data_IF_252931347901
#
_entry.id   IF_252931347901
#
_cell.length_a   1.000
_cell.length_b   1.000
_cell.length_c   1.000
_cell.angle_alpha   90.00
_cell.angle_beta   90.00
_cell.angle_gamma   90.00
#
_symmetry.space_group_name_H-M   'P 1'
#
loop_
_entity.id
_entity.type
_entity.pdbx_description
1 polymer ?
#
# COMPACT_ATOMS: atom_id res chain seq x y z
N UNK A 1 13.07 0.56 1.75
CA UNK A 1 12.68 -0.64 0.62
C UNK A 1 14.40 -1.61 1.40
N UNK A 2 15.15 -1.15 1.58
CA UNK A 2 16.13 -2.53 1.94
C UNK A 2 15.80 -2.29 3.30
N UNK A 3 15.49 -1.60 4.40
CA UNK A 3 14.71 -1.98 5.77
C UNK A 3 14.04 -3.14 5.25
N UNK A 4 13.09 -2.73 4.70
CA UNK A 4 12.07 -3.72 4.32
C UNK A 4 12.49 -5.24 3.85
N UNK A 5 13.08 -5.18 3.07
CA UNK A 5 14.15 -6.68 2.41
C UNK A 5 14.50 -7.25 3.82
N UNK A 6 15.71 -6.73 4.57
CA UNK A 6 15.64 -7.17 5.74
C UNK A 6 14.63 -7.81 6.80
N UNK A 7 13.71 -7.11 6.95
CA UNK A 7 12.86 -7.59 7.73
C UNK A 7 11.81 -8.49 7.42
N UNK A 8 11.89 -8.95 5.65
CA UNK A 8 10.61 -9.67 5.37
C UNK A 8 11.15 -10.02 4.06
N UNK A 9 12.24 -10.37 3.71
CA UNK A 9 12.45 -11.43 2.32
C UNK A 9 11.86 -12.34 1.99
N UNK A 10 11.55 -12.64 0.78
CA UNK A 10 11.06 -13.42 0.06
C UNK A 10 11.51 -13.87 -1.29
N UNK A 11 11.54 -15.55 -1.24
CA UNK A 11 12.18 -15.68 -3.10
C UNK A 11 11.46 -15.88 -3.38
N UNK A 12 11.60 -14.94 -4.86
CA UNK A 12 10.77 -14.47 -6.31
C UNK A 12 11.28 -14.05 -7.37
N UNK A 13 11.07 -13.90 -8.70
CA UNK A 13 12.06 -13.81 -9.53
C UNK A 13 12.01 -12.31 -9.99
N UNK A 14 11.07 -11.37 -9.66
CA UNK A 14 11.05 -10.10 -9.45
C UNK A 14 10.62 -9.15 -8.62
N UNK A 15 11.39 -8.18 -8.45
CA UNK A 15 10.53 -6.75 -7.47
C UNK A 15 10.35 -5.51 -7.80
N UNK A 16 8.92 -5.76 -8.31
CA UNK A 16 8.14 -4.54 -9.21
C UNK A 16 6.83 -3.59 -7.63
N UNK A 17 7.17 -2.48 -8.23
CA UNK A 17 6.46 -0.83 -7.72
C UNK A 17 4.69 -1.32 -7.83
N UNK A 18 3.84 -1.16 -7.56
CA UNK A 18 2.56 -0.54 -7.50
C UNK A 18 3.10 1.05 -7.68
N UNK A 19 3.19 1.47 -9.18
CA UNK A 19 3.19 3.56 -9.51
C UNK A 19 2.34 4.08 -8.74
N UNK A 20 2.49 4.85 -8.50
CA UNK A 20 4.54 5.75 -8.50
C UNK A 20 4.72 5.39 -7.32
N UNK A 21 3.96 5.51 -6.23
CA UNK A 21 4.62 5.77 -4.53
C UNK A 21 5.53 4.80 -4.19
N UNK A 22 5.31 3.08 -4.38
CA UNK A 22 6.25 2.04 -4.12
C UNK A 22 7.28 2.21 -4.90
N UNK A 23 7.51 2.90 -6.04
CA UNK A 23 8.75 2.46 -6.72
C UNK A 23 10.40 2.56 -5.87
N UNK A 24 10.40 4.02 -5.38
CA UNK A 24 11.90 4.12 -4.45
C UNK A 24 11.43 2.89 -3.56
N UNK A 25 10.99 2.62 -2.45
CA UNK A 25 10.93 1.88 -1.50
C UNK A 25 11.44 0.17 -2.40
N UNK A 26 10.66 0.13 -3.68
CA UNK A 26 11.09 -1.16 -5.05
C UNK A 26 12.37 -1.10 -4.85
N UNK A 27 12.83 -0.01 -5.09
CA UNK A 27 14.03 -0.10 -5.92
C UNK A 27 15.36 -0.19 -4.48
N UNK A 28 14.98 -0.31 -3.43
CA UNK A 28 15.68 -0.23 -2.13
C UNK A 28 15.37 -1.89 -1.65
N UNK A 29 14.16 -1.96 -2.01
CA UNK A 29 13.93 -3.57 -1.42
C UNK A 29 14.95 -4.63 -2.54
N UNK A 30 14.46 -3.94 -4.34
CA UNK A 30 15.92 -5.05 -4.64
C UNK A 30 16.98 -4.95 -4.87
N UNK A 31 17.79 -4.05 -4.47
CA UNK A 31 19.02 -3.68 -4.30
C UNK A 31 19.68 -4.40 -2.92
N UNK A 32 18.66 -4.43 -1.56
CA UNK A 32 18.94 -5.00 -0.98
C UNK A 32 18.89 -6.55 -0.83
N UNK A 33 17.70 -7.18 -1.51
CA UNK A 33 17.39 -8.55 -1.96
C UNK A 33 18.21 -9.09 -3.08
N UNK A 34 18.49 -8.48 -3.58
CA UNK A 34 19.29 -9.22 -5.18
C UNK A 34 18.83 -9.78 -5.48
N UNK A 35 17.15 -9.38 -5.67
CA UNK A 35 16.09 -10.03 -7.13
C UNK A 35 16.20 -8.19 -8.22
N UNK A 36 16.21 -9.04 -9.24
CA UNK A 36 16.10 -7.93 -10.59
C UNK A 36 14.46 -7.42 -10.23
N UNK A 37 14.85 -6.14 -10.51
CA UNK A 37 13.88 -5.11 -10.33
C UNK A 37 13.36 -4.67 -11.68
N UNK A 38 12.03 -4.39 -11.84
CA UNK A 38 11.07 -3.99 -13.29
C UNK A 38 10.01 -3.40 -13.21
N UNK A 39 10.03 -2.66 -14.05
CA UNK A 39 8.14 -2.01 -13.88
C UNK A 39 7.17 -2.71 -15.06
N UNK A 40 6.89 -3.87 -14.13
CA UNK A 40 6.24 -4.62 -14.24
C UNK A 40 4.29 -3.78 -14.49
N UNK A 41 4.35 -3.35 -14.23
CA UNK A 41 2.77 -2.35 -14.17
C UNK A 41 3.36 -0.72 -14.69
N UNK A 42 2.72 -0.03 -15.65
CA UNK A 42 3.38 1.20 -16.19
C UNK A 42 1.77 2.00 -15.75
N UNK A 43 1.50 3.13 -15.42
CA UNK A 43 0.50 4.11 -14.99
C UNK A 43 0.43 4.96 -16.82
N UNK A 44 -0.63 4.69 -16.85
CA UNK A 44 -1.17 5.83 -17.81
C UNK A 44 -1.76 7.27 -16.99
N UNK A 45 -0.53 8.64 -17.41
CA UNK A 45 -0.80 9.53 -16.85
C UNK A 45 -1.83 10.46 -17.15
N UNK A 46 -2.06 10.35 -18.77
CA UNK A 46 -3.66 11.14 -19.51
C UNK A 46 -4.66 10.30 -18.45
N UNK A 47 -4.95 9.64 -17.98
CA UNK A 47 -6.09 9.24 -17.42
C UNK A 47 -5.90 9.94 -15.55
N UNK A 48 -7.18 10.81 -15.18
CA UNK A 48 -7.02 11.97 -14.10
C UNK A 48 -7.94 10.71 -12.72
N UNK A 49 -8.12 11.34 -11.91
CA UNK A 49 -8.80 10.72 -10.74
C UNK A 49 -9.75 10.25 -11.17
N UNK A 50 -10.01 8.97 -10.93
CA UNK A 50 -11.39 8.13 -11.83
C UNK A 50 -12.47 8.18 -11.23
N UNK A 51 -12.22 8.66 -9.55
CA UNK A 51 -13.62 8.92 -9.05
C UNK A 51 -14.73 9.71 -8.95
N UNK A 52 -14.49 10.60 -9.83
CA UNK A 52 -15.21 11.56 -10.10
C UNK A 52 -16.13 11.24 -10.97
N UNK A 53 -15.95 10.04 -12.11
CA UNK A 53 -16.71 9.71 -12.84
C UNK A 53 -18.40 9.37 -12.63
N UNK A 54 -18.91 9.48 -13.22
CA UNK A 54 -20.69 9.32 -12.56
C UNK A 54 -21.18 8.10 -12.62
N UNK A 55 -20.36 7.34 -13.81
CA UNK A 55 -21.06 5.52 -13.57
C UNK A 55 -19.88 4.29 -13.03
N UNK A 56 -20.42 3.56 -12.81
CA UNK A 56 -19.48 2.48 -12.06
C UNK A 56 -18.82 1.93 -13.24
N UNK A 57 -19.39 1.49 -14.51
CA UNK A 57 -18.56 0.99 -15.12
C UNK A 57 -17.57 2.07 -15.77
N UNK A 58 -17.51 3.33 -15.90
CA UNK A 58 -16.59 4.27 -16.15
C UNK A 58 -15.51 4.51 -15.18
N UNK A 59 -16.20 4.13 -14.18
CA UNK A 59 -14.97 4.32 -13.27
C UNK A 59 -13.92 2.81 -12.94
N UNK A 60 -14.82 1.75 -13.19
CA UNK A 60 -14.07 0.51 -13.35
C UNK A 60 -13.33 0.41 -15.09
N UNK A 61 -13.68 0.69 -15.78
CA UNK A 61 -12.74 1.15 -16.87
C UNK A 61 -11.57 2.09 -17.00
N UNK A 62 -12.07 3.16 -16.23
CA UNK A 62 -11.04 4.04 -15.74
C UNK A 62 -9.66 3.40 -14.74
N UNK A 63 -10.20 2.49 -13.90
CA UNK A 63 -9.27 1.91 -13.19
C UNK A 63 -8.17 1.22 -13.81
N UNK A 64 -8.84 0.01 -15.01
CA UNK A 64 -8.39 -0.76 -16.64
C UNK A 64 -7.19 0.08 -16.48
N UNK A 65 -7.32 1.67 -17.51
CA UNK A 65 -6.63 2.00 -18.31
C UNK A 65 -5.64 2.74 -17.61
N UNK A 66 -5.65 2.88 -16.37
CA UNK A 66 -5.02 3.97 -15.55
C UNK A 66 -3.76 3.05 -15.14
N UNK A 67 -3.52 1.34 -15.47
CA UNK A 67 -2.69 1.31 -14.93
C UNK A 67 -2.82 -0.39 -15.77
N UNK A 68 -1.54 -0.51 -16.76
CA UNK A 68 -1.11 -1.41 -17.41
C UNK A 68 -0.09 -2.12 -17.21
N UNK A 69 -0.29 -3.63 -16.79
CA UNK A 69 0.60 -4.62 -16.87
C UNK A 69 0.78 -4.94 -17.82
N UNK A 70 2.14 -4.90 -17.71
CA UNK A 70 3.31 -5.74 -19.01
C UNK A 70 3.47 -7.33 -18.80
N UNK A 71 2.65 -7.92 -19.57
CA UNK A 71 1.74 -9.35 -19.95
C UNK A 71 3.46 -10.08 -19.61
N UNK A 72 4.43 -9.94 -20.75
CA UNK A 72 5.41 -10.43 -21.09
C UNK A 72 6.66 -10.30 -19.51
N UNK A 73 6.88 -9.59 -19.19
CA UNK A 73 7.55 -9.56 -17.42
C UNK A 73 7.22 -10.49 -16.85
N UNK A 74 5.47 -10.54 -16.45
CA UNK A 74 5.01 -11.18 -15.93
C UNK A 74 4.43 -11.91 -15.21
N UNK A 75 4.05 -12.94 -16.57
CA UNK A 75 3.62 -13.88 -17.00
C UNK A 75 4.38 -15.50 -16.68
N UNK A 76 3.57 -15.94 -15.26
CA UNK A 76 4.82 -17.03 -15.37
C UNK A 76 5.30 -17.18 -14.09
N UNK A 77 5.73 -15.59 -13.60
CA UNK A 77 6.35 -15.24 -12.80
C UNK A 77 5.80 -15.37 -11.28
N UNK A 78 6.85 -15.65 -10.02
CA UNK A 78 6.94 -15.31 -9.06
C UNK A 78 6.96 -14.14 -8.53
N UNK A 79 6.17 -13.17 -8.33
CA UNK A 79 6.65 -11.51 -7.95
C UNK A 79 6.30 -10.93 -6.41
N UNK A 80 7.24 -10.24 -6.06
CA UNK A 80 7.03 -9.12 -5.05
C UNK A 80 6.51 -8.04 -5.71
N UNK A 81 5.92 -7.29 -5.20
CA UNK A 81 5.37 -5.57 -5.23
C UNK A 81 5.29 -5.29 -4.16
N UNK A 82 5.81 -4.03 -4.03
CA UNK A 82 5.94 -3.09 -2.89
C UNK A 82 5.05 -1.85 -3.50
N UNK A 83 4.41 -1.69 -2.10
CA UNK A 83 3.23 -0.94 -2.28
C UNK A 83 3.65 0.15 -0.83
N UNK A 84 3.36 1.27 -0.71
CA UNK A 84 3.75 2.06 0.18
C UNK A 84 2.67 2.01 1.76
N UNK A 85 1.06 2.11 0.92
CA UNK A 85 0.43 1.95 2.07
C UNK A 85 -0.59 1.43 1.60
N UNK A 86 -1.78 0.33 2.76
CA UNK A 86 -2.54 -0.36 2.66
C UNK A 86 -3.24 0.21 3.58
N UNK A 87 -4.76 1.38 2.35
CA UNK A 87 -5.62 2.19 3.48
C UNK A 87 -7.28 0.64 3.56
N UNK A 88 -8.20 0.89 2.17
CA UNK A 88 -9.28 0.37 1.85
C UNK A 88 -8.95 -0.86 1.45
N UNK A 89 -7.54 -1.32 0.70
CA UNK A 89 -7.70 -2.63 -0.16
C UNK A 89 -8.18 -2.98 -1.13
N UNK A 90 -9.65 -1.90 -1.50
CA UNK A 90 -10.06 -2.25 -2.47
C UNK A 90 -9.38 -2.07 -3.82
N UNK A 91 -8.22 -1.21 -3.86
CA UNK A 91 -7.25 -0.91 -5.17
C UNK A 91 -5.96 -2.03 -5.26
N UNK A 92 -6.08 -2.65 -3.89
CA UNK A 92 -4.97 -3.81 -4.50
C UNK A 92 -5.67 -5.04 -4.80
N UNK A 93 -6.29 -5.58 -4.21
CA UNK A 93 -7.67 -6.28 -4.31
C UNK A 93 -7.74 -6.30 -6.20
N UNK A 94 -8.71 -5.12 -6.75
CA UNK A 94 -8.51 -5.26 -8.08
C UNK A 94 -7.59 -5.56 -8.62
N UNK A 95 -5.78 -5.14 -8.48
CA UNK A 95 -4.70 -4.76 -9.12
C UNK A 95 -4.21 -6.42 -9.10
N UNK A 96 -4.12 -7.22 -8.07
CA UNK A 96 -3.79 -8.57 -7.62
C UNK A 96 -4.88 -9.48 -8.48
N UNK A 97 -6.22 -9.19 -8.68
CA UNK A 97 -6.91 -9.85 -9.71
C UNK A 97 -6.57 -9.69 -11.33
N UNK A 98 -6.28 -8.45 -11.71
CA UNK A 98 -5.81 -8.14 -13.02
C UNK A 98 -4.47 -9.25 -12.91
N UNK A 99 -3.42 -9.41 -12.01
CA UNK A 99 -2.24 -9.84 -12.18
C UNK A 99 -2.75 -11.10 -12.27
N UNK A 100 -3.39 -12.10 -11.39
CA UNK A 100 -3.64 -13.48 -11.35
C UNK A 100 -4.31 -13.58 -12.73
N UNK A 101 -5.57 -12.92 -13.21
CA UNK A 101 -6.03 -13.03 -14.57
C UNK A 101 -5.06 -13.21 -15.65
N UNK A 102 -3.58 -12.33 -15.76
CA UNK A 102 -2.72 -12.50 -16.71
C UNK A 102 -1.83 -13.91 -16.66
N UNK A 103 -2.19 -14.70 -15.86
CA UNK A 103 -1.12 -15.53 -15.17
C UNK A 103 -0.01 -15.50 -14.58
N UNK A 104 0.25 -14.49 -13.36
CA UNK A 104 1.33 -14.07 -12.32
C UNK A 104 0.86 -15.59 -11.63
N UNK A 105 2.19 -16.02 -11.44
CA UNK A 105 2.42 -17.46 -10.76
C UNK A 105 1.98 -17.48 -9.22
N UNK A 106 2.79 -16.34 -8.35
CA UNK A 106 2.84 -16.12 -6.83
C UNK A 106 2.62 -14.49 -6.86
N UNK A 107 2.04 -13.58 -6.07
CA UNK A 107 2.06 -12.30 -5.68
C UNK A 107 2.38 -12.07 -4.47
N UNK A 108 3.50 -11.65 -4.02
CA UNK A 108 3.48 -11.74 -2.35
C UNK A 108 3.92 -10.07 -2.19
N UNK A 109 3.33 -9.57 -1.92
CA UNK A 109 3.20 -8.06 -1.25
C UNK A 109 4.24 -7.57 0.24
N UNK A 110 4.62 -6.61 -0.23
CA UNK A 110 5.46 -5.99 1.22
C UNK A 110 5.06 -4.30 0.76
N UNK A 111 5.18 -3.83 2.11
CA UNK A 111 4.34 -2.64 2.48
C UNK A 111 5.55 -1.77 3.33
N UNK A 112 5.69 -0.54 2.49
CA UNK A 112 6.95 -0.28 3.03
C UNK A 112 6.80 0.86 4.26
N UNK A 113 5.37 1.11 4.63
CA UNK A 113 5.04 1.41 5.71
C UNK A 113 4.19 0.82 6.85
N UNK A 114 4.21 0.60 8.29
CA UNK A 114 3.31 -0.48 9.19
C UNK A 114 2.13 0.49 8.88
N UNK A 115 1.35 -1.10 9.61
CA UNK A 115 -0.02 -1.15 9.22
C UNK A 115 -1.01 0.14 9.68
N UNK A 116 -1.74 0.84 8.85
CA UNK A 116 -2.02 2.05 9.53
C UNK A 116 -3.55 1.03 10.22
N UNK A 117 -4.04 1.17 11.89
CA UNK A 117 -4.90 1.07 12.23
C UNK A 117 -5.70 2.04 13.25
N UNK A 118 -4.96 3.07 13.31
CA UNK A 118 -6.49 4.44 14.11
C UNK A 118 -6.48 5.42 13.12
N UNK A 119 -7.43 6.32 13.01
CA UNK A 119 -7.81 7.11 11.87
C UNK A 119 -6.67 8.21 12.06
N UNK A 120 -6.33 9.16 10.78
CA UNK A 120 -6.23 9.87 11.18
C UNK A 120 -6.71 11.83 11.29
N UNK A 121 -6.41 12.42 12.57
CA UNK A 121 -6.86 13.74 12.94
C UNK A 121 -6.30 14.59 12.28
N UNK A 122 -5.15 14.44 11.58
CA UNK A 122 -4.10 15.96 11.27
C UNK A 122 -4.21 16.22 9.67
N UNK A 123 -5.62 15.62 9.02
CA UNK A 123 -5.48 16.07 7.68
C UNK A 123 -5.01 14.89 6.47
N UNK A 124 -4.93 13.73 6.83
CA UNK A 124 -5.06 12.86 5.63
C UNK A 124 -6.61 12.21 5.73
N UNK A 125 -7.03 12.11 4.61
CA UNK A 125 -8.55 11.66 4.48
C UNK A 125 -8.61 10.18 4.97
N UNK A 126 -8.54 9.55 5.90
CA UNK A 126 -8.80 8.61 6.10
C UNK A 126 -9.41 8.37 8.05
N UNK A 127 -10.55 9.14 7.95
CA UNK A 127 -10.81 9.52 9.25
C UNK A 127 -11.70 8.90 10.34
N UNK A 128 -12.24 7.47 9.97
CA UNK A 128 -12.97 6.73 10.80
C UNK A 128 -12.03 5.41 10.86
N UNK A 129 -12.29 4.45 11.57
CA UNK A 129 -11.31 3.20 11.97
C UNK A 129 -12.39 1.87 10.81
N UNK A 130 -13.55 2.31 10.86
CA UNK A 130 -14.24 1.42 9.79
C UNK A 130 -13.39 1.16 8.42
N UNK A 131 -12.91 2.23 7.88
CA UNK A 131 -12.47 2.29 6.68
C UNK A 131 -10.77 1.46 6.57
N UNK A 132 -10.30 1.40 7.79
CA UNK A 132 -8.52 0.83 8.36
C UNK A 132 -8.48 -0.32 7.54
N UNK A 133 -8.72 -0.97 6.86
CA UNK A 133 -8.49 -2.70 6.76
C UNK A 133 -7.81 -3.33 7.53
N UNK A 134 -6.21 -2.92 7.70
CA UNK A 134 -5.44 -3.25 8.43
C UNK A 134 -5.60 -3.08 10.01
N UNK A 135 -7.11 -2.44 10.48
CA UNK A 135 -7.25 -2.33 12.18
C UNK A 135 -8.33 -3.11 12.03
N UNK A 136 -9.37 -4.13 11.01
CA UNK A 136 -10.71 -4.71 11.33
C UNK A 136 -10.11 -6.11 10.86
N UNK A 137 -9.01 -6.55 10.43
CA UNK A 137 -8.36 -8.27 9.69
C UNK A 137 -6.83 -7.96 10.55
N UNK A 138 -6.88 -9.18 10.71
CA UNK A 138 -5.54 -10.10 11.04
C UNK A 138 -4.59 -10.15 9.40
N UNK A 139 -3.41 -9.68 10.05
CA UNK A 139 -2.53 -10.18 8.72
C UNK A 139 -2.74 -11.44 7.52
N UNK A 140 -3.08 -12.53 8.19
CA UNK A 140 -3.78 -13.74 7.73
C UNK A 140 -4.63 -13.64 6.96
N UNK A 141 -5.86 -13.15 7.08
CA UNK A 141 -7.09 -12.39 6.79
C UNK A 141 -7.33 -11.42 5.78
N UNK A 142 -6.00 -10.40 5.95
CA UNK A 142 -5.88 -9.75 4.82
C UNK A 142 -5.34 -10.06 3.25
N UNK A 143 -4.17 -11.43 3.56
CA UNK A 143 -4.18 -11.90 2.82
C UNK A 143 -4.62 -12.74 1.89
N UNK A 144 -5.55 -13.54 2.51
CA UNK A 144 -6.72 -14.30 1.75
C UNK A 144 -7.64 -13.02 1.05
N UNK A 145 -8.12 -12.11 1.94
CA UNK A 145 -9.24 -11.20 1.30
C UNK A 145 -8.42 -10.25 0.01
N UNK A 146 -7.09 -9.98 -0.09
CA UNK A 146 -6.45 -9.69 -1.00
C UNK A 146 -5.81 -10.56 -2.35
N UNK A 147 -6.07 -11.98 -1.82
CA UNK A 147 -6.13 -13.14 -2.95
C UNK A 147 -3.97 -12.94 -3.39
N UNK A 148 -3.51 -12.54 -1.76
CA UNK A 148 -1.88 -12.68 -2.00
C UNK A 148 -1.53 -14.03 -1.60
N UNK A 149 0.03 -14.42 -1.80
CA UNK A 149 0.72 -15.25 -1.48
C UNK A 149 1.20 -15.15 -0.29
N UNK A 150 1.63 -13.81 0.08
CA UNK A 150 2.33 -13.61 1.59
C UNK A 150 1.81 -11.86 1.56
N UNK A 151 1.66 -11.40 2.56
CA UNK A 151 1.54 -9.72 2.96
C UNK A 151 2.32 -9.81 4.12
N UNK A 152 3.49 -8.42 4.21
CA UNK A 152 3.91 -8.02 5.37
C UNK A 152 3.88 -6.66 5.28
N UNK A 153 4.49 -5.87 6.32
CA UNK A 153 4.53 -4.59 6.60
C UNK A 153 5.79 -3.92 7.09
N UNK A 154 6.17 -3.06 6.84
CA UNK A 154 7.80 -2.80 7.57
C UNK A 154 7.10 -2.32 9.27
N UNK A 155 8.01 -3.00 9.79
CA UNK A 155 7.75 -2.72 11.15
C UNK A 155 7.85 -0.99 11.17
N UNK A 156 7.21 -0.08 12.22
CA UNK A 156 7.63 0.99 12.62
C UNK A 156 8.74 1.83 13.40
N UNK A 157 9.48 0.47 13.96
CA UNK A 157 10.78 0.89 14.20
C UNK A 157 11.93 0.50 12.93
N UNK A 158 11.52 0.25 12.05
CA UNK A 158 12.10 0.13 10.76
C UNK A 158 11.89 1.26 9.44
N UNK A 159 10.78 1.48 10.11
CA UNK A 159 9.93 2.94 9.22
C UNK A 159 10.84 4.02 10.11
N UNK A 160 11.03 4.55 11.21
CA UNK A 160 11.63 5.34 12.03
C UNK A 160 12.90 5.14 11.73
N UNK A 161 13.90 3.70 12.03
CA UNK A 161 15.10 3.60 11.74
C UNK A 161 15.17 4.54 10.18
N UNK A 162 14.41 3.97 9.28
CA UNK A 162 14.75 4.59 7.96
C UNK A 162 15.01 5.97 7.45
N UNK A 163 14.44 6.98 8.56
CA UNK A 163 14.63 8.26 8.34
C UNK A 163 15.95 8.96 8.71
N UNK A 164 16.93 8.21 8.98
CA UNK A 164 18.35 8.56 9.40
C UNK A 164 18.19 9.72 10.31
N UNK A 165 17.24 10.06 10.86
CA UNK A 165 16.88 11.23 12.20
C UNK A 165 17.31 10.73 13.42
N UNK A 166 18.46 11.46 14.28
CA UNK A 166 18.26 11.06 15.73
C UNK A 166 17.17 11.46 16.58
N UNK A 167 16.63 10.53 17.40
CA UNK A 167 15.11 10.25 18.39
C UNK A 167 14.02 10.80 17.33
N UNK A 168 13.97 9.59 16.27
CA UNK A 168 12.87 9.87 15.22
C UNK A 168 12.05 9.99 16.05
N UNK A 169 11.64 9.23 17.23
CA UNK A 169 10.41 8.99 17.61
C UNK A 169 9.41 10.46 18.53
N UNK A 170 10.54 11.47 18.45
CA UNK A 170 10.02 12.39 19.04
C UNK A 170 9.82 13.86 17.36
N UNK A 171 10.45 13.22 16.80
CA UNK A 171 10.11 14.20 15.45
C UNK A 171 9.12 13.86 14.55
N UNK A 172 8.49 13.15 14.09
CA UNK A 172 7.49 12.61 13.33
C UNK A 172 5.89 11.73 14.16
N UNK A 173 4.80 12.37 13.44
CA UNK A 173 3.85 11.76 13.85
C UNK A 173 3.68 9.96 13.80
N UNK A 174 3.00 9.60 14.05
CA UNK A 174 2.88 8.13 14.05
C UNK A 174 1.64 7.68 14.96
N UNK A 175 0.75 8.07 14.65
CA UNK A 175 -0.83 8.22 15.61
C UNK A 175 -1.64 7.47 14.73
N UNK A 176 -1.67 7.20 13.47
CA UNK A 176 -2.24 6.10 12.71
C UNK A 176 -1.98 5.02 12.94
N UNK A 177 -0.41 4.98 13.23
CA UNK A 177 -0.03 3.34 13.24
C UNK A 177 -0.18 2.57 15.09
N UNK A 178 0.18 3.68 15.68
CA UNK A 178 -0.04 3.23 17.21
C UNK A 178 -0.76 3.67 18.16
N UNK A 179 -1.92 4.40 17.75
CA UNK A 179 -2.62 4.81 18.16
C UNK A 179 -2.48 6.16 19.32
N UNK A 180 -1.00 7.13 19.22
CA UNK A 180 -0.38 7.61 20.68
C UNK A 180 -0.68 8.84 19.63
N UNK A 181 -1.81 10.24 19.91
CA UNK A 181 -2.14 11.44 19.41
C UNK A 181 -0.96 12.10 20.28
N UNK A 182 -0.64 13.32 19.57
CA UNK A 182 -0.17 14.59 20.34
C UNK A 182 -1.08 15.26 20.96
N UNK A 183 -2.12 15.72 20.25
CA UNK A 183 -2.92 16.48 20.96
C UNK A 183 -4.05 15.85 21.19
N UNK A 184 -4.88 15.92 22.37
CA UNK A 184 -5.97 15.35 22.87
C UNK A 184 -6.95 15.88 21.70
N UNK A 185 -8.16 14.65 21.05
CA UNK A 185 -9.32 15.41 20.90
C UNK A 185 -10.29 15.13 21.06
N UNK A 186 -11.54 15.58 20.70
CA UNK A 186 -13.16 15.01 21.01
C UNK A 186 -13.79 13.87 20.15
N UNK A 187 -13.86 12.53 20.46
CA UNK A 187 -14.44 11.61 19.72
C UNK A 187 -15.35 11.40 19.21
N UNK A 188 -16.44 12.48 19.67
CA UNK A 188 -17.56 12.74 19.07
C UNK A 188 -18.01 13.47 18.00
N UNK A 189 -16.53 14.53 17.56
CA UNK A 189 -16.11 15.21 16.08
C UNK A 189 -16.17 14.25 15.03
N UNK A 190 -17.37 14.29 14.38
CA UNK A 190 -16.61 14.06 12.55
C UNK A 190 -16.41 14.71 11.72
N UNK A 191 -15.89 14.34 10.61
CA UNK A 191 -15.61 14.76 9.59
C UNK A 191 -16.48 15.95 9.10
N UNK A 192 -17.82 15.86 8.87
CA UNK A 192 -18.77 16.73 8.46
C UNK A 192 -19.01 17.42 9.85
N UNK A 193 -18.47 17.96 11.04
CA UNK A 193 -19.40 18.13 12.06
C UNK A 193 -19.31 19.96 11.64
N UNK A 194 -18.53 20.47 10.88
CA UNK A 194 -19.05 21.87 10.35
C UNK A 194 -19.99 21.99 9.47
N UNK A 195 -20.37 21.06 8.57
CA UNK A 195 -21.38 20.79 7.31
C UNK A 195 -22.30 21.18 7.96
N UNK A 196 -22.38 20.60 8.67
CA UNK A 196 -24.42 20.78 9.46
C UNK A 196 -24.47 21.53 10.07
N UNK A 197 -24.43 23.21 10.20
CA UNK A 197 -24.92 24.55 10.71
C UNK A 197 -25.11 25.39 10.09
#
# INVERSE_FOLDING_TARGET
>A
GRRLAAESYVKADLVMPFPDSGTYAALGYAEASGLPFEMGMIRNHYVGRTFIQPTQSMRDFGVRIKLNPVKELLKGQDIVIIEDSIIRGTTVKTRVKALRELGVKKVHMRVSGPPHRHPCHYGIDFSTRGELIAANYSLKELTDILGLDSLRYLSLDGLLESTGVESPEKCFCKACFDGCYPVTFDDNLTKDCLESA
#
